data_IF_692036735288
#
_entry.id   IF_692036735288
#
_cell.length_a   1.000
_cell.length_b   1.000
_cell.length_c   1.000
_cell.angle_alpha   90.00
_cell.angle_beta   90.00
_cell.angle_gamma   90.00
#
_symmetry.space_group_name_H-M   'P 1'
#
loop_
_entity.id
_entity.type
_entity.pdbx_description
1 polymer ?
#
# COMPACT_ATOMS: atom_id res chain seq x y z
N UNK A 1 -15.69 21.79 5.54
CA UNK A 1 -14.50 21.18 5.11
C UNK A 1 -13.48 21.30 5.78
N UNK A 2 -13.72 21.70 7.49
CA UNK A 2 -12.70 21.41 8.43
C UNK A 2 -12.06 20.36 9.17
N UNK A 3 -13.68 19.94 9.46
CA UNK A 3 -13.25 18.45 10.41
C UNK A 3 -11.73 17.42 9.70
N UNK A 4 -11.91 17.12 8.49
CA UNK A 4 -11.00 16.55 7.96
C UNK A 4 -9.68 16.79 7.98
N UNK A 5 -10.00 18.54 7.94
CA UNK A 5 -8.31 19.02 7.99
C UNK A 5 -7.68 19.02 9.63
N UNK A 6 -8.72 19.01 10.69
CA UNK A 6 -8.65 19.36 11.74
C UNK A 6 -8.30 17.68 12.61
N UNK A 7 -8.82 16.46 11.39
CA UNK A 7 -8.59 15.01 11.91
C UNK A 7 -6.87 15.03 11.52
N UNK A 8 -7.05 14.76 10.00
CA UNK A 8 -5.83 14.52 9.48
C UNK A 8 -4.53 15.05 10.03
N UNK A 9 -4.76 16.27 10.73
CA UNK A 9 -3.55 16.97 11.39
C UNK A 9 -3.24 16.66 13.03
N UNK A 10 -3.85 15.71 13.50
CA UNK A 10 -4.62 15.03 15.11
C UNK A 10 -3.55 13.52 14.11
N UNK A 11 -3.55 12.71 13.10
CA UNK A 11 -2.84 11.65 13.24
C UNK A 11 -1.32 11.74 12.80
N UNK A 12 -0.43 12.99 12.77
CA UNK A 12 0.55 13.35 13.01
C UNK A 12 1.07 11.89 13.83
N UNK A 13 2.20 10.97 13.94
CA UNK A 13 2.91 9.97 15.21
C UNK A 13 3.20 10.38 16.20
N UNK A 14 2.52 10.37 16.85
CA UNK A 14 2.23 10.65 18.66
C UNK A 14 3.12 9.32 19.10
N UNK A 15 4.18 9.99 19.73
CA UNK A 15 5.38 9.60 20.28
C UNK A 15 4.72 8.88 21.23
N UNK A 16 3.77 8.01 21.80
CA UNK A 16 3.18 7.14 23.09
C UNK A 16 4.61 7.41 24.03
N UNK A 17 4.03 7.65 25.29
CA UNK A 17 4.78 8.23 26.17
C UNK A 17 5.13 7.15 27.02
N UNK A 18 6.59 6.85 27.72
CA UNK A 18 6.89 5.26 27.81
C UNK A 18 5.89 4.50 28.86
N UNK A 19 4.39 3.93 29.03
CA UNK A 19 3.70 3.74 29.46
C UNK A 19 3.34 2.40 29.44
N UNK A 20 4.39 1.68 29.61
CA UNK A 20 4.18 -0.20 29.85
C UNK A 20 3.63 -1.10 28.77
N UNK A 21 4.26 -1.83 28.06
CA UNK A 21 4.19 -2.55 26.97
C UNK A 21 2.75 -3.94 27.85
N UNK A 22 2.02 -3.42 27.08
CA UNK A 22 0.82 -4.20 27.39
C UNK A 22 1.49 -5.80 27.57
N UNK A 23 1.20 -6.22 28.95
CA UNK A 23 1.73 -7.80 28.58
C UNK A 23 1.57 -8.48 27.07
N UNK A 24 2.87 -9.40 27.11
CA UNK A 24 3.08 -9.53 25.44
C UNK A 24 2.09 -11.09 25.63
N UNK A 25 1.58 -11.80 26.78
CA UNK A 25 0.70 -12.88 27.59
C UNK A 25 -0.60 -12.65 27.40
N UNK A 26 -1.20 -11.13 27.58
CA UNK A 26 -2.45 -10.22 27.43
C UNK A 26 -3.19 -10.49 25.84
N UNK A 27 -1.52 -9.85 24.79
CA UNK A 27 -1.88 -9.81 23.87
C UNK A 27 -1.94 -11.16 22.62
N UNK A 28 -1.06 -12.19 23.35
CA UNK A 28 -1.20 -13.45 22.87
C UNK A 28 -2.91 -14.14 22.97
N UNK A 29 -3.17 -13.97 24.51
CA UNK A 29 -4.33 -14.35 25.04
C UNK A 29 -5.76 -14.21 23.99
N UNK A 30 -5.72 -12.33 23.48
CA UNK A 30 -6.59 -11.96 23.06
C UNK A 30 -6.27 -12.54 21.55
N UNK A 31 -5.69 -12.66 20.95
CA UNK A 31 -5.24 -13.17 19.54
C UNK A 31 -5.85 -14.47 19.37
N UNK A 32 -5.35 -15.38 20.11
CA UNK A 32 -5.58 -16.71 20.48
C UNK A 32 -7.35 -16.86 20.68
N UNK A 33 -8.19 -16.23 21.53
CA UNK A 33 -9.21 -15.98 21.64
C UNK A 33 -10.53 -15.74 20.30
N UNK A 34 -9.50 -14.37 19.58
CA UNK A 34 -9.77 -14.29 18.19
C UNK A 34 -9.98 -15.17 17.23
N UNK A 35 -8.49 -15.90 17.53
CA UNK A 35 -8.61 -17.14 16.03
C UNK A 35 -9.67 -17.86 16.39
N UNK A 36 -10.02 -18.62 17.76
CA UNK A 36 -10.90 -19.91 18.15
C UNK A 36 -12.18 -19.16 17.87
N UNK A 37 -12.64 -18.10 18.02
CA UNK A 37 -13.92 -18.11 17.73
C UNK A 37 -14.46 -17.32 16.44
N UNK A 38 -13.39 -17.14 15.53
CA UNK A 38 -13.22 -17.14 14.35
C UNK A 38 -13.44 -18.64 13.35
N UNK A 39 -12.76 -19.65 14.25
CA UNK A 39 -12.74 -20.64 13.80
C UNK A 39 -14.28 -21.54 13.94
N UNK A 40 -15.08 -20.89 14.81
CA UNK A 40 -16.45 -21.45 15.33
C UNK A 40 -16.86 -21.15 13.88
N UNK A 41 -16.75 -19.66 12.88
CA UNK A 41 -17.62 -19.36 12.08
C UNK A 41 -16.83 -19.99 10.50
N UNK A 42 -15.87 -20.48 10.60
CA UNK A 42 -14.99 -21.64 9.35
C UNK A 42 -13.83 -20.48 8.99
N UNK A 43 -13.91 -19.52 9.69
CA UNK A 43 -12.60 -18.28 9.55
C UNK A 43 -11.30 -18.77 9.50
N UNK A 44 -10.16 -19.21 9.01
CA UNK A 44 -8.99 -19.92 9.26
C UNK A 44 -7.84 -18.86 9.13
N UNK A 45 -7.98 -17.97 10.10
CA UNK A 45 -6.87 -16.66 10.49
C UNK A 45 -5.30 -17.22 9.57
N UNK A 46 -5.04 -18.44 9.86
CA UNK A 46 -3.45 -19.12 9.51
C UNK A 46 -3.47 -19.41 8.29
N UNK A 47 -4.85 -20.08 7.61
CA UNK A 47 -4.25 -20.67 6.25
C UNK A 47 -4.78 -20.00 5.15
N UNK A 48 -4.20 -18.84 5.33
CA UNK A 48 -4.63 -17.68 4.21
C UNK A 48 -3.31 -17.39 4.21
N UNK A 49 -2.46 -17.51 5.37
CA UNK A 49 -1.14 -16.15 5.51
C UNK A 49 -0.38 -17.67 4.34
N UNK A 50 -0.04 -18.65 4.79
CA UNK A 50 1.08 -19.57 4.77
C UNK A 50 1.48 -20.15 3.13
N UNK A 51 0.42 -20.10 2.58
CA UNK A 51 0.22 -20.86 0.86
C UNK A 51 -0.13 -19.31 0.16
N UNK A 52 -0.66 -18.43 0.21
CA UNK A 52 -0.21 -16.93 -0.29
C UNK A 52 0.98 -16.32 0.17
N UNK A 53 1.22 -16.30 1.21
CA UNK A 53 2.57 -15.44 1.49
C UNK A 53 4.01 -15.89 0.21
N UNK A 54 3.62 -16.72 0.31
CA UNK A 54 5.03 -17.54 -1.22
C UNK A 54 5.40 -16.39 -2.47
N UNK A 55 4.02 -16.80 -2.85
CA UNK A 55 4.06 -16.22 -4.08
C UNK A 55 3.59 -14.03 -4.22
N UNK A 56 2.63 -14.21 -3.17
CA UNK A 56 2.54 -12.90 -2.57
C UNK A 56 3.82 -12.18 -2.27
N UNK A 57 4.40 -12.90 -1.25
CA UNK A 57 5.33 -12.22 -0.52
C UNK A 57 6.77 -11.99 -1.98
N UNK A 58 6.94 -12.69 -2.72
CA UNK A 58 7.68 -12.02 -3.81
C UNK A 58 7.03 -10.98 -4.81
N UNK A 59 5.99 -11.02 -5.31
CA UNK A 59 5.37 -9.52 -5.72
C UNK A 59 5.70 -8.40 -4.70
N UNK A 60 5.25 -8.46 -3.52
CA UNK A 60 5.18 -7.61 -2.36
C UNK A 60 6.73 -7.18 -2.39
N UNK A 61 7.69 -8.19 -2.48
CA UNK A 61 9.08 -7.48 -2.72
C UNK A 61 9.36 -6.94 -3.71
N UNK A 62 8.83 -7.28 -4.72
CA UNK A 62 9.40 -6.46 -6.01
C UNK A 62 8.35 -4.81 -5.93
N UNK A 63 7.29 -4.73 -5.47
CA UNK A 63 6.21 -3.67 -5.57
C UNK A 63 6.77 -2.42 -4.15
N UNK A 64 7.62 -3.51 -3.36
CA UNK A 64 8.58 -2.52 -2.39
C UNK A 64 9.75 -2.14 -3.07
N UNK A 65 10.91 -2.70 -3.84
CA UNK A 65 11.63 -2.48 -4.38
C UNK A 65 11.12 -1.10 -5.49
N UNK A 66 10.09 -1.54 -6.03
CA UNK A 66 9.58 -0.75 -7.25
C UNK A 66 8.91 0.96 -6.74
N UNK A 67 8.73 1.08 -5.40
CA UNK A 67 8.19 2.00 -4.89
C UNK A 67 9.01 3.04 -4.08
N UNK A 68 10.17 1.90 -3.58
CA UNK A 68 11.51 2.75 -3.03
C UNK A 68 12.04 3.56 -4.05
N UNK A 69 12.27 2.82 -5.25
CA UNK A 69 13.11 3.43 -6.38
C UNK A 69 12.45 4.34 -6.72
N UNK A 70 10.88 4.57 -6.77
CA UNK A 70 10.16 5.65 -7.18
C UNK A 70 10.30 6.56 -6.38
N UNK A 71 10.19 6.64 -4.95
CA UNK A 71 10.77 7.73 -4.15
C UNK A 71 12.23 8.47 -4.32
N UNK A 72 13.01 7.12 -4.73
CA UNK A 72 14.89 8.11 -4.82
C UNK A 72 14.65 8.71 -5.88
N UNK A 73 13.97 8.65 -7.21
CA UNK A 73 13.97 9.47 -8.49
C UNK A 73 13.08 9.98 -8.08
N UNK A 74 11.65 10.59 -7.42
CA UNK A 74 11.08 11.67 -6.89
C UNK A 74 11.71 12.42 -5.96
N UNK A 75 12.95 11.85 -4.81
CA UNK A 75 13.37 13.09 -4.22
C UNK A 75 15.17 13.05 -4.96
N UNK A 76 15.31 13.15 -6.01
CA UNK A 76 16.21 13.22 -6.88
C UNK A 76 15.99 14.85 -7.56
N UNK A 77 14.55 14.06 -7.98
CA UNK A 77 13.78 15.34 -8.72
C UNK A 77 13.45 16.48 -8.29
N UNK A 78 13.20 16.37 -7.17
CA UNK A 78 12.54 17.41 -5.97
C UNK A 78 14.07 18.44 -5.45
N UNK A 79 14.72 17.30 -4.83
CA UNK A 79 16.40 17.99 -4.92
C UNK A 79 16.95 19.05 -5.50
N UNK A 80 17.30 18.97 -6.71
CA UNK A 80 17.88 19.52 -7.77
C UNK A 80 17.70 20.72 -8.41
N UNK A 81 16.43 21.83 -7.51
CA UNK A 81 16.42 23.11 -7.76
C UNK A 81 17.28 24.08 -8.79
N UNK A 82 18.69 23.73 -8.37
CA UNK A 82 19.77 25.11 -8.67
C UNK A 82 20.79 24.25 -10.04
N UNK A 83 20.87 23.08 -10.38
CA UNK A 83 21.74 23.14 -11.58
C UNK A 83 20.56 23.10 -12.58
N UNK A 84 20.60 23.47 -14.11
CA UNK A 84 20.20 23.89 -14.96
C UNK A 84 19.87 22.98 -15.87
N UNK A 85 21.01 21.61 -15.46
CA UNK A 85 20.54 20.24 -16.66
C UNK A 85 19.77 19.46 -15.60
N UNK A 86 20.17 19.25 -14.68
CA UNK A 86 18.71 18.80 -14.04
C UNK A 86 17.29 19.35 -13.78
N UNK A 87 17.20 20.65 -14.11
CA UNK A 87 15.83 21.59 -13.79
C UNK A 87 15.15 21.31 -15.16
N UNK A 88 16.18 20.67 -16.16
CA UNK A 88 15.36 20.39 -17.63
C UNK A 88 14.41 18.91 -16.90
N UNK A 89 14.72 17.95 -16.38
CA UNK A 89 14.53 16.71 -16.54
C UNK A 89 13.62 16.64 -15.20
N UNK A 90 13.45 17.42 -14.27
CA UNK A 90 12.74 17.47 -12.96
C UNK A 90 11.41 17.49 -13.28
N UNK A 91 10.62 17.88 -14.34
CA UNK A 91 9.17 17.99 -14.53
C UNK A 91 8.98 16.60 -15.37
N UNK A 92 9.45 15.91 -16.43
CA UNK A 92 9.48 14.62 -16.94
C UNK A 92 9.68 13.63 -15.88
N UNK A 93 10.24 13.59 -15.04
CA UNK A 93 10.66 12.86 -14.13
C UNK A 93 9.76 12.27 -13.07
N UNK A 94 9.04 13.56 -12.63
CA UNK A 94 7.71 13.53 -12.07
C UNK A 94 6.79 13.13 -12.22
N UNK A 95 6.33 13.41 -13.48
CA UNK A 95 5.63 12.65 -14.51
C UNK A 95 5.74 11.23 -15.01
N UNK A 96 6.79 10.27 -15.03
CA UNK A 96 7.13 9.39 -15.03
C UNK A 96 6.80 8.79 -13.80
N UNK A 97 7.02 9.05 -12.58
CA UNK A 97 6.40 8.79 -11.45
C UNK A 97 5.47 8.77 -11.16
N UNK A 98 4.23 9.96 -11.56
CA UNK A 98 2.94 9.75 -11.23
C UNK A 98 2.31 8.63 -12.97
N UNK A 99 2.98 8.67 -13.74
CA UNK A 99 2.09 7.60 -14.93
C UNK A 99 2.33 6.28 -13.95
N UNK A 100 4.00 5.86 -13.14
CA UNK A 100 4.18 4.64 -12.53
C UNK A 100 2.91 4.49 -11.76
N UNK A 101 2.77 5.62 -10.86
CA UNK A 101 1.33 5.23 -10.12
C UNK A 101 0.18 5.17 -10.57
N UNK A 102 0.05 5.77 -11.60
CA UNK A 102 -1.47 5.48 -12.27
C UNK A 102 -1.50 4.01 -12.86
N UNK A 103 -0.35 3.32 -13.45
CA UNK A 103 -0.41 2.58 -14.31
C UNK A 103 -0.71 1.24 -13.24
N UNK A 104 0.20 1.15 -11.99
CA UNK A 104 -0.10 0.39 -10.59
C UNK A 104 -1.51 0.09 -10.09
N UNK A 105 -2.02 1.65 -9.97
CA UNK A 105 -3.78 1.90 -9.22
C UNK A 105 -4.35 0.54 -10.05
N UNK A 106 -4.86 0.20 -11.00
CA UNK A 106 -5.68 -0.79 -11.75
C UNK A 106 -4.90 -2.17 -11.45
N UNK A 107 -4.14 -2.31 -11.28
CA UNK A 107 -3.20 -3.22 -10.56
C UNK A 107 -3.44 -4.05 -8.83
N UNK A 108 -4.33 -2.91 -8.55
CA UNK A 108 -4.38 -3.25 -7.06
C UNK A 108 -3.60 -2.52 -6.17
N UNK A 109 -2.33 -2.09 -6.89
CA UNK A 109 -1.18 -1.05 -5.68
C UNK A 109 -1.30 0.27 -5.96
N UNK A 110 -1.72 0.85 -4.64
CA UNK A 110 -1.70 2.33 -4.38
C UNK A 110 -0.91 2.48 -3.19
N UNK A 111 0.02 3.46 -4.23
CA UNK A 111 1.04 4.43 -3.34
C UNK A 111 0.30 5.69 -3.00
N UNK A 112 1.13 5.86 -2.09
CA UNK A 112 0.78 7.10 -1.18
C UNK A 112 1.99 7.89 -0.85
N UNK A 113 2.62 9.03 -0.93
CA UNK A 113 3.51 10.29 -0.78
C UNK A 113 3.47 10.69 0.35
N UNK A 114 3.80 10.36 1.33
CA UNK A 114 4.11 11.06 2.76
C UNK A 114 5.67 12.15 2.99
N UNK A 115 5.44 12.95 2.11
CA UNK A 115 7.01 13.71 2.51
C UNK A 115 7.84 13.21 1.73
N UNK A 116 8.86 12.88 2.27
CA UNK A 116 9.92 11.71 1.86
C UNK A 116 10.01 10.36 1.80
N UNK A 117 8.72 9.91 2.52
CA UNK A 117 8.52 8.90 2.42
C UNK A 117 7.41 8.42 1.79
N UNK A 118 7.56 6.96 0.25
CA UNK A 118 6.50 6.26 0.28
C UNK A 118 6.00 5.47 0.89
N UNK A 119 4.70 5.23 1.37
CA UNK A 119 3.82 3.89 1.27
C UNK A 119 3.01 3.53 0.63
N UNK A 120 2.98 2.23 0.13
CA UNK A 120 1.97 1.40 -0.84
C UNK A 120 1.21 0.47 0.22
N UNK A 121 0.09 -0.01 -0.47
CA UNK A 121 -1.01 -0.93 0.13
C UNK A 121 -1.33 -1.58 -1.15
N UNK A 122 -1.15 -3.43 -1.30
CA UNK A 122 -1.73 -3.86 -2.21
C UNK A 122 -3.25 -4.18 -1.78
N UNK A 123 -4.08 -4.14 -2.05
CA UNK A 123 -5.53 -3.87 -2.84
C UNK A 123 -6.08 -5.31 -3.36
N UNK A 124 -6.53 -6.35 -2.78
CA UNK A 124 -6.74 -7.26 -3.58
C UNK A 124 -8.35 -6.97 -4.47
N UNK A 125 -7.47 -6.67 -5.44
CA UNK A 125 -8.78 -6.01 -6.36
C UNK A 125 -10.11 -7.01 -6.39
N UNK A 126 -11.31 -6.36 -6.10
CA UNK A 126 -12.60 -7.18 -6.27
C UNK A 126 -12.65 -6.86 -8.35
N UNK A 127 -12.50 -8.23 -8.59
CA UNK A 127 -12.63 -8.62 -9.78
C UNK A 127 -13.84 -8.21 -10.95
N UNK A 128 -13.01 -6.81 -11.36
CA UNK A 128 -14.52 -6.35 -12.08
C UNK A 128 -14.73 -7.37 -13.59
N UNK A 129 -16.34 -7.86 -13.23
CA UNK A 129 -16.44 -8.80 -14.08
C UNK A 129 -16.24 -9.00 -15.51
N UNK A 130 -15.61 -9.92 -15.55
CA UNK A 130 -15.53 -10.46 -17.02
C UNK A 130 -16.98 -10.32 -17.75
N UNK A 131 -16.66 -9.26 -18.71
CA UNK A 131 -17.76 -8.87 -19.60
C UNK A 131 -17.48 -10.14 -20.86
N UNK A 132 -18.29 -11.21 -20.57
CA UNK A 132 -17.74 -12.39 -21.93
C UNK A 132 -19.23 -11.41 -22.74
N UNK A 133 -18.45 -10.91 -23.50
CA UNK A 133 -19.07 -10.65 -25.12
C UNK A 133 -19.46 -12.24 -25.70
N UNK A 134 -20.75 -12.86 -25.14
CA UNK A 134 -21.26 -13.74 -26.08
C UNK A 134 -22.00 -12.96 -27.35
N UNK A 135 -20.90 -13.13 -28.77
CA UNK A 135 -21.17 -12.77 -29.87
C UNK A 135 -22.38 -13.95 -30.37
N UNK A 136 -23.92 -13.29 -30.01
CA UNK A 136 -25.15 -14.14 -30.65
C UNK A 136 -24.64 -14.48 -32.05
N UNK A 137 -25.31 -15.95 -31.77
CA UNK A 137 -25.03 -16.90 -33.00
C UNK A 137 -26.20 -16.28 -33.80
N UNK A 138 -25.98 -15.93 -34.72
CA UNK A 138 -27.29 -15.49 -35.91
C UNK A 138 -26.80 -15.98 -36.84
N UNK A 139 -27.24 -17.45 -37.76
CA UNK A 139 -27.48 -17.71 -39.02
C UNK A 139 -28.18 -19.58 -39.01
#
# INVERSE_FOLDING_TARGET
MNLVYHGNRQLQPVSTPDGGARSPAVFGAMVSYMREVLDVFGINLLHSEADAASSHGNFQGVVEQLTRFRSDVRAVALAHRSDPTTASLRNPLLKACDTLRDDLAPLGVLIKDRGVASTWEITEGKQRGQRVCDEETSS
#
